data_IF_172016854586
#
_entry.id   IF_172016854586
#
_cell.length_a   1.000
_cell.length_b   1.000
_cell.length_c   1.000
_cell.angle_alpha   90.00
_cell.angle_beta   90.00
_cell.angle_gamma   90.00
#
_symmetry.space_group_name_H-M   'P 1'
#
loop_
_entity.id
_entity.type
_entity.pdbx_description
1 polymer ?
#
# COMPACT_ATOMS: atom_id res chain seq x y z
N UNK A 1 -18.33 -0.99 -42.71
CA UNK A 1 -19.74 -0.56 -41.55
C UNK A 1 -18.49 0.43 -40.61
N UNK A 2 -18.80 1.74 -40.62
CA UNK A 2 -18.41 2.59 -39.43
C UNK A 2 -19.48 1.61 -38.09
N UNK A 3 -18.32 1.50 -37.44
CA UNK A 3 -18.60 1.37 -36.10
C UNK A 3 -19.64 1.98 -35.36
N UNK A 4 -20.85 1.34 -34.55
CA UNK A 4 -21.87 1.94 -33.60
C UNK A 4 -21.21 2.83 -32.75
N UNK A 5 -21.01 4.47 -32.66
CA UNK A 5 -20.48 5.05 -31.35
C UNK A 5 -20.90 4.49 -29.99
N UNK A 6 -19.47 4.07 -29.57
CA UNK A 6 -19.66 3.51 -28.32
C UNK A 6 -20.31 4.02 -27.75
N UNK A 7 -21.14 3.78 -26.58
CA UNK A 7 -22.29 4.05 -25.59
C UNK A 7 -21.38 4.64 -24.85
N UNK A 8 -22.14 5.96 -24.56
CA UNK A 8 -21.99 7.01 -23.36
C UNK A 8 -21.14 6.72 -21.98
N UNK A 9 -20.33 6.47 -21.84
CA UNK A 9 -18.72 5.86 -21.00
C UNK A 9 -19.64 6.24 -19.63
N UNK A 10 -20.10 5.24 -19.06
CA UNK A 10 -20.99 5.10 -17.81
C UNK A 10 -20.23 5.76 -16.85
N UNK A 11 -20.27 7.12 -16.36
CA UNK A 11 -19.97 7.64 -15.08
C UNK A 11 -19.69 6.61 -13.71
N UNK A 12 -18.95 6.91 -13.12
CA UNK A 12 -19.57 5.94 -11.84
C UNK A 12 -19.12 6.94 -10.85
N UNK A 13 -19.83 7.36 -9.86
CA UNK A 13 -19.80 8.14 -8.47
C UNK A 13 -19.31 6.53 -7.21
N UNK A 14 -19.69 5.62 -7.44
CA UNK A 14 -19.56 4.72 -6.43
C UNK A 14 -18.05 4.13 -5.81
N UNK A 15 -16.76 4.07 -6.96
CA UNK A 15 -15.68 3.73 -7.02
C UNK A 15 -14.67 5.12 -6.25
N UNK A 16 -15.83 6.21 -6.39
CA UNK A 16 -14.46 7.67 -5.84
C UNK A 16 -14.70 7.48 -4.51
N UNK A 17 -15.95 6.74 -3.59
CA UNK A 17 -16.01 6.88 -2.24
C UNK A 17 -14.90 6.15 -1.75
N UNK A 18 -14.23 4.93 -2.25
CA UNK A 18 -13.40 3.70 -1.82
C UNK A 18 -11.97 4.78 -1.75
N UNK A 19 -11.82 5.82 -2.57
CA UNK A 19 -10.29 6.15 -2.36
C UNK A 19 -10.42 7.89 -2.16
N UNK A 20 -11.68 8.53 -1.62
CA UNK A 20 -12.24 10.08 -1.34
C UNK A 20 -10.96 10.54 -0.47
N UNK A 21 -10.82 9.53 0.47
CA UNK A 21 -10.04 10.10 2.10
C UNK A 21 -8.68 10.44 1.81
N UNK A 22 -8.01 9.77 0.53
CA UNK A 22 -6.83 10.17 0.15
C UNK A 22 -6.50 11.51 -0.93
N UNK A 23 -7.68 11.42 -1.44
CA UNK A 23 -7.85 12.78 -2.62
C UNK A 23 -8.05 14.09 -1.41
N UNK A 24 -8.42 13.63 -0.21
CA UNK A 24 -9.06 14.54 1.14
C UNK A 24 -7.90 15.59 1.44
N UNK A 25 -6.68 14.69 1.70
CA UNK A 25 -5.31 14.68 2.50
C UNK A 25 -4.46 15.76 2.04
N UNK A 26 -3.77 16.36 3.06
CA UNK A 26 -2.69 17.68 2.61
C UNK A 26 -2.15 17.29 1.24
N UNK A 27 -1.43 15.74 1.34
CA UNK A 27 0.10 15.67 1.07
C UNK A 27 -0.85 14.10 -0.09
N UNK A 28 -0.44 14.29 -1.27
CA UNK A 28 -0.96 12.74 -2.09
C UNK A 28 0.10 11.70 -1.63
N UNK A 29 -0.91 10.47 -1.52
CA UNK A 29 -0.03 9.77 -1.11
C UNK A 29 0.09 8.32 -2.10
N UNK A 30 1.59 8.31 -2.68
CA UNK A 30 2.14 7.63 -3.75
C UNK A 30 2.81 6.73 -3.68
N UNK A 31 2.52 5.87 -3.58
CA UNK A 31 3.31 4.73 -3.31
C UNK A 31 3.83 4.40 -4.56
N UNK A 32 5.22 3.58 -4.29
CA UNK A 32 6.29 2.95 -5.50
C UNK A 32 6.83 1.78 -5.81
N UNK A 33 6.18 0.44 -6.76
CA UNK A 33 6.54 -0.88 -6.93
C UNK A 33 7.49 -0.62 -7.86
N UNK A 34 8.99 -1.38 -7.27
CA UNK A 34 9.75 -1.18 -8.05
C UNK A 34 10.33 -2.33 -8.25
N UNK A 35 10.15 -3.03 -9.58
CA UNK A 35 10.87 -4.42 -10.53
C UNK A 35 12.14 -4.18 -10.92
N UNK A 36 13.16 -5.14 -10.62
CA UNK A 36 14.43 -5.16 -11.46
C UNK A 36 13.80 -6.29 -12.23
N UNK A 37 13.99 -6.15 -13.72
CA UNK A 37 14.59 -7.46 -14.55
C UNK A 37 15.59 -8.15 -14.52
N UNK A 38 15.55 -8.85 -15.25
CA UNK A 38 16.62 -9.68 -15.82
C UNK A 38 17.67 -8.99 -16.22
N UNK A 39 17.06 -8.31 -17.98
CA UNK A 39 17.46 -7.57 -19.18
C UNK A 39 17.17 -6.27 -18.86
N UNK A 40 18.20 -5.31 -19.38
CA UNK A 40 17.42 -3.78 -19.93
C UNK A 40 15.76 -3.61 -20.52
N UNK A 41 15.39 -2.97 -19.54
CA UNK A 41 13.73 -2.78 -20.17
C UNK A 41 14.04 -1.77 -21.94
N UNK A 42 13.06 -2.18 -22.43
CA UNK A 42 12.80 -1.64 -23.63
C UNK A 42 11.44 -0.96 -23.66
N UNK A 43 11.38 0.37 -23.10
CA UNK A 43 10.25 1.32 -23.33
C UNK A 43 9.21 0.98 -25.01
N UNK A 44 9.51 1.31 -25.69
CA UNK A 44 9.12 0.72 -26.95
C UNK A 44 8.03 -0.39 -26.29
N UNK A 45 8.37 -1.54 -26.42
CA UNK A 45 7.85 -2.71 -25.87
C UNK A 45 6.84 -3.10 -24.54
N UNK A 46 7.46 -1.78 -23.75
CA UNK A 46 6.96 -1.60 -22.31
C UNK A 46 5.49 -0.84 -22.66
N UNK A 47 5.10 0.28 -23.89
CA UNK A 47 4.23 0.80 -23.49
C UNK A 47 3.24 -0.33 -24.63
N UNK A 48 3.68 -0.42 -25.11
CA UNK A 48 2.92 -1.91 -26.09
C UNK A 48 2.16 -2.62 -24.95
N UNK A 49 2.86 -3.29 -23.80
CA UNK A 49 2.06 -3.68 -22.87
C UNK A 49 1.28 -3.25 -21.88
N UNK A 50 1.39 -2.02 -21.70
CA UNK A 50 0.64 -1.18 -21.37
C UNK A 50 -0.75 -1.12 -21.84
N UNK A 51 -0.79 -0.59 -23.06
CA UNK A 51 -1.95 -0.35 -24.13
C UNK A 51 -3.31 -1.71 -24.09
N UNK A 52 -2.20 -2.66 -24.23
CA UNK A 52 -2.67 -4.06 -24.26
C UNK A 52 -3.31 -4.46 -22.79
N UNK A 53 -2.92 -4.01 -21.77
CA UNK A 53 -3.47 -4.50 -20.27
C UNK A 53 -4.46 -3.48 -20.08
N UNK A 54 -4.74 -2.38 -20.62
CA UNK A 54 -5.34 -1.42 -20.22
C UNK A 54 -6.80 -1.89 -20.88
N UNK A 55 -6.51 -1.75 -22.00
CA UNK A 55 -7.54 -2.80 -22.63
C UNK A 55 -9.07 -4.02 -21.59
N UNK A 56 -7.67 -4.57 -20.88
CA UNK A 56 -8.34 -6.00 -20.52
C UNK A 56 -8.33 -5.21 -18.86
N UNK A 57 -8.58 -3.97 -18.30
CA UNK A 57 -8.32 -3.26 -16.95
C UNK A 57 -9.04 -1.91 -17.45
N UNK A 58 -10.56 -2.20 -17.79
CA UNK A 58 -11.21 -0.57 -17.82
C UNK A 58 -11.08 0.53 -16.55
N UNK A 59 -11.06 -0.54 -15.51
CA UNK A 59 -11.02 0.12 -14.36
C UNK A 59 -9.97 1.30 -13.80
N UNK A 60 -8.55 0.90 -14.57
CA UNK A 60 -7.59 1.69 -14.68
C UNK A 60 -7.84 3.30 -15.81
N UNK A 61 -8.30 2.69 -16.66
CA UNK A 61 -8.72 3.63 -17.48
C UNK A 61 -9.58 5.04 -17.51
N UNK A 62 -9.34 5.27 -16.56
CA UNK A 62 -10.66 6.47 -16.14
C UNK A 62 -9.53 7.73 -15.55
N UNK A 63 -10.29 8.73 -15.93
CA UNK A 63 -10.18 10.08 -14.70
C UNK A 63 -11.28 10.73 -13.82
N UNK A 64 -10.87 11.71 -13.58
CA UNK A 64 -11.86 12.16 -11.93
C UNK A 64 -12.46 13.44 -12.28
N UNK A 65 -14.10 13.75 -12.83
CA UNK A 65 -14.33 14.39 -13.02
C UNK A 65 -15.32 15.43 -11.56
N UNK A 66 -15.14 16.65 -11.52
CA UNK A 66 -16.08 17.44 -10.79
C UNK A 66 -17.29 17.97 -11.19
N UNK A 67 -18.53 17.71 -10.71
CA UNK A 67 -19.57 18.08 -11.39
C UNK A 67 -20.24 19.37 -9.86
N UNK A 68 -20.27 20.53 -9.76
CA UNK A 68 -20.71 20.68 -8.23
C UNK A 68 -20.45 20.36 -7.28
N UNK A 69 -20.91 19.23 -6.68
CA UNK A 69 -20.46 18.76 -5.42
C UNK A 69 -20.02 17.34 -5.33
N UNK A 70 -20.15 16.80 -6.51
CA UNK A 70 -19.75 14.88 -6.48
C UNK A 70 -18.98 15.26 -7.87
N UNK A 71 -18.02 14.00 -7.34
CA UNK A 71 -17.10 13.72 -7.75
C UNK A 71 -17.68 12.30 -8.38
N UNK A 72 -16.99 11.82 -9.85
CA UNK A 72 -17.27 10.94 -10.66
C UNK A 72 -15.95 10.67 -11.56
N UNK A 73 -15.81 8.88 -11.62
CA UNK A 73 -14.67 8.27 -12.30
C UNK A 73 -15.42 8.43 -14.07
N UNK A 74 -14.74 8.92 -14.69
CA UNK A 74 -15.18 8.26 -16.33
C UNK A 74 -14.27 8.24 -17.18
N UNK A 75 -14.36 7.85 -18.41
CA UNK A 75 -13.25 6.87 -18.86
C UNK A 75 -12.69 7.67 -19.55
N UNK A 76 -11.19 7.95 -19.55
CA UNK A 76 -10.34 8.34 -19.78
C UNK A 76 -9.50 7.88 -21.10
N UNK A 77 -9.95 9.00 -22.25
CA UNK A 77 -9.28 8.77 -23.69
C UNK A 77 -7.89 9.54 -24.24
N UNK A 78 -7.29 9.93 -23.06
CA UNK A 78 -6.00 10.67 -23.23
C UNK A 78 -4.51 9.69 -23.74
N UNK A 79 -3.85 9.42 -23.84
CA UNK A 79 -3.06 8.60 -23.76
C UNK A 79 -2.02 7.97 -22.76
N UNK A 80 -2.43 6.87 -22.30
CA UNK A 80 -1.47 6.23 -20.95
C UNK A 80 0.23 6.33 -21.48
N UNK A 81 1.18 6.92 -20.90
CA UNK A 81 2.58 7.02 -21.41
C UNK A 81 3.29 5.95 -20.30
N UNK A 82 4.31 5.57 -21.00
CA UNK A 82 5.75 4.95 -20.23
C UNK A 82 6.35 6.05 -20.45
N UNK A 83 7.12 6.30 -19.37
CA UNK A 83 8.34 7.47 -18.93
C UNK A 83 9.71 6.77 -19.21
N UNK A 84 10.66 7.26 -19.45
CA UNK A 84 11.98 6.05 -19.57
C UNK A 84 13.15 6.80 -18.90
N UNK A 85 12.25 7.38 -17.42
CA UNK A 85 12.81 7.76 -16.67
C UNK A 85 12.77 7.50 -14.78
N UNK A 86 13.21 7.36 -13.98
CA UNK A 86 12.63 7.00 -12.24
C UNK A 86 11.78 7.97 -11.76
N UNK A 87 11.94 9.32 -12.70
CA UNK A 87 11.24 10.98 -11.63
C UNK A 87 9.87 10.39 -11.81
N UNK A 88 9.28 10.40 -10.47
CA UNK A 88 7.67 10.35 -10.09
C UNK A 88 7.18 11.26 -10.47
N UNK A 89 6.00 11.02 -11.07
CA UNK A 89 5.02 12.24 -11.57
C UNK A 89 4.07 12.78 -10.52
N UNK A 90 3.57 13.99 -10.81
CA UNK A 90 2.46 14.54 -10.12
C UNK A 90 1.12 13.88 -10.96
N UNK A 91 0.34 13.31 -9.60
CA UNK A 91 -1.08 12.36 -10.57
C UNK A 91 -1.90 13.21 -9.81
N UNK A 92 -3.23 13.59 -10.90
CA UNK A 92 -3.30 12.97 -12.22
C UNK A 92 -2.89 14.14 -13.21
N UNK A 93 -2.05 15.10 -12.38
CA UNK A 93 -1.27 16.34 -13.27
C UNK A 93 -0.80 16.56 -14.58
N UNK A 94 0.30 15.69 -14.02
CA UNK A 94 1.44 14.99 -14.94
C UNK A 94 1.27 14.15 -15.71
N UNK A 95 -0.22 13.37 -15.96
CA UNK A 95 -0.39 11.44 -16.35
C UNK A 95 -1.03 11.71 -17.23
N UNK A 96 -1.66 12.71 -18.26
CA UNK A 96 -3.16 12.78 -18.60
C UNK A 96 -4.14 12.12 -18.17
N UNK A 97 -4.23 12.96 -16.92
CA UNK A 97 -5.34 12.41 -16.07
C UNK A 97 -5.30 11.31 -15.38
N UNK A 98 -4.68 10.29 -15.69
CA UNK A 98 -4.46 9.22 -14.79
C UNK A 98 -4.16 9.12 -13.30
N UNK A 99 -4.30 8.23 -12.35
CA UNK A 99 -4.02 7.98 -11.09
C UNK A 99 -2.46 7.12 -11.17
N UNK A 100 -1.81 6.38 -11.96
CA UNK A 100 -0.96 6.02 -12.15
C UNK A 100 -0.04 6.28 -13.02
N UNK A 101 1.60 6.06 -12.63
CA UNK A 101 2.32 6.32 -13.69
C UNK A 101 3.10 5.55 -14.22
N UNK A 102 3.35 4.96 -15.50
CA UNK A 102 4.64 3.22 -15.92
C UNK A 102 6.14 4.01 -15.95
N UNK A 103 6.92 3.89 -15.40
CA UNK A 103 8.28 4.42 -15.70
C UNK A 103 9.15 3.28 -16.00
N UNK A 104 10.55 3.54 -17.21
CA UNK A 104 11.43 2.10 -16.42
C UNK A 104 13.01 3.50 -17.20
N UNK A 105 13.67 2.61 -16.05
CA UNK A 105 14.88 3.19 -16.16
C UNK A 105 16.05 1.89 -16.09
N UNK A 106 16.79 2.06 -17.44
CA UNK A 106 17.86 0.48 -17.13
C UNK A 106 17.31 -0.83 -17.53
N UNK A 107 17.32 -1.66 -16.28
CA UNK A 107 16.26 -3.19 -15.97
C UNK A 107 15.69 -2.70 -15.09
N UNK A 108 15.05 -1.32 -15.02
CA UNK A 108 13.94 -1.43 -13.39
C UNK A 108 12.61 -0.82 -14.12
N UNK A 109 11.55 -1.71 -13.84
CA UNK A 109 10.37 -0.88 -14.05
C UNK A 109 9.73 -0.25 -12.71
N UNK A 110 8.93 0.87 -12.48
CA UNK A 110 8.71 1.91 -11.54
C UNK A 110 7.46 2.00 -11.72
N UNK A 111 6.45 1.40 -11.14
CA UNK A 111 5.27 1.67 -11.19
C UNK A 111 4.14 2.32 -10.10
N UNK A 112 3.96 3.64 -10.06
CA UNK A 112 3.29 4.53 -9.48
C UNK A 112 2.58 5.47 -9.11
N UNK A 113 1.61 5.01 -8.50
CA UNK A 113 -0.04 5.26 -8.13
C UNK A 113 -0.62 5.95 -7.07
N UNK A 114 -1.46 7.05 -7.66
CA UNK A 114 -1.82 7.70 -6.46
C UNK A 114 -2.92 6.91 -5.37
N UNK A 115 -2.60 6.80 -4.22
CA UNK A 115 -3.35 5.92 -3.32
C UNK A 115 -4.98 5.71 -3.65
N UNK A 116 -5.27 6.95 -4.29
CA UNK A 116 -6.94 7.58 -4.11
C UNK A 116 -7.38 6.11 -5.30
N UNK A 117 -6.84 5.92 -6.26
CA UNK A 117 -7.66 4.77 -7.00
C UNK A 117 -7.52 3.26 -6.58
N UNK A 118 -6.32 2.70 -6.05
CA UNK A 118 -6.08 1.47 -5.08
C UNK A 118 -5.10 1.44 -4.42
N UNK A 119 -5.58 0.31 -3.63
CA UNK A 119 -4.23 -0.36 -2.63
C UNK A 119 -3.20 -1.22 -3.28
N UNK A 120 -2.56 -1.64 -2.74
CA UNK A 120 -1.42 -2.70 -3.55
C UNK A 120 -2.19 -3.40 -4.02
N UNK A 121 -2.81 -4.15 -3.16
CA UNK A 121 -3.51 -5.38 -3.78
C UNK A 121 -4.08 -5.44 -4.74
N UNK A 122 -5.15 -4.02 -4.82
CA UNK A 122 -5.77 -3.99 -5.94
C UNK A 122 -5.01 -3.44 -7.63
N UNK A 123 -3.40 -3.12 -7.23
CA UNK A 123 -2.87 -2.79 -8.34
C UNK A 123 -2.34 -3.68 -8.66
N UNK A 124 -2.08 -4.80 -7.89
CA UNK A 124 -1.29 -5.73 -8.88
C UNK A 124 -1.47 -6.72 -9.17
N UNK A 125 -2.56 -7.17 -9.78
CA UNK A 125 -3.18 -8.02 -11.03
C UNK A 125 -2.89 -7.02 -12.70
N UNK A 126 -3.21 -5.77 -12.34
CA UNK A 126 -2.94 -5.29 -13.68
C UNK A 126 -1.57 -4.83 -13.91
N UNK A 127 -0.67 -4.80 -12.80
CA UNK A 127 0.62 -4.70 -13.18
C UNK A 127 1.41 -6.06 -13.31
N UNK A 128 1.34 -6.93 -12.81
CA UNK A 128 1.35 -8.28 -13.31
C UNK A 128 0.91 -8.52 -15.07
N UNK A 129 -0.11 -8.29 -15.26
CA UNK A 129 -0.46 -8.42 -16.17
C UNK A 129 0.27 -7.60 -17.69
N UNK A 130 0.80 -6.36 -17.03
CA UNK A 130 1.76 -5.34 -17.99
C UNK A 130 3.17 -5.99 -18.18
N UNK A 131 3.48 -6.83 -16.99
CA UNK A 131 4.93 -7.90 -17.07
C UNK A 131 4.74 -8.47 -17.84
N UNK A 132 3.75 -9.86 -17.66
CA UNK A 132 3.47 -10.75 -18.34
C UNK A 132 3.55 -10.12 -20.05
N UNK A 133 2.73 -9.23 -20.19
CA UNK A 133 2.13 -8.84 -21.85
C UNK A 133 3.90 -8.81 -22.53
N UNK A 134 4.81 -7.60 -21.30
CA UNK A 134 5.81 -7.47 -21.52
C UNK A 134 6.91 -8.46 -22.33
N UNK A 135 6.85 -9.33 -21.49
CA UNK A 135 7.29 -10.53 -21.33
C UNK A 135 6.95 -11.43 -22.91
N UNK A 136 6.09 -11.42 -22.84
CA UNK A 136 5.01 -12.07 -24.77
C UNK A 136 5.93 -10.83 -25.96
N UNK A 137 6.33 -9.76 -25.71
CA UNK A 137 7.01 -9.35 -26.86
C UNK A 137 8.50 -9.43 -26.56
N UNK A 138 9.05 -9.35 -25.44
CA UNK A 138 10.37 -9.40 -25.09
C UNK A 138 11.02 -10.93 -24.98
N UNK A 139 10.40 -12.10 -24.80
CA UNK A 139 11.04 -13.27 -24.50
C UNK A 139 10.04 -14.23 -25.32
N UNK A 140 8.96 -13.91 -26.35
CA UNK A 140 8.48 -14.75 -26.92
C UNK A 140 7.63 -15.91 -26.11
N UNK A 141 7.37 -15.35 -24.68
CA UNK A 141 6.43 -16.07 -24.10
C UNK A 141 4.94 -16.31 -24.46
N UNK A 142 4.06 -16.79 -23.91
CA UNK A 142 2.82 -16.83 -24.16
C UNK A 142 1.35 -16.58 -23.76
N UNK A 143 1.70 -15.79 -22.38
CA UNK A 143 1.15 -15.25 -21.19
C UNK A 143 -0.12 -14.60 -22.05
N UNK A 144 -1.64 -15.25 -21.47
CA UNK A 144 -3.06 -14.79 -22.14
C UNK A 144 -3.57 -13.16 -21.54
N UNK A 145 -4.17 -12.66 -22.14
CA UNK A 145 -5.12 -11.14 -21.96
C UNK A 145 -6.03 -11.18 -21.59
N UNK A 146 -6.54 -12.00 -20.84
CA UNK A 146 -8.06 -12.20 -20.67
C UNK A 146 -8.69 -10.89 -19.66
N UNK A 147 -9.96 -10.45 -19.41
CA UNK A 147 -10.48 -9.31 -18.68
C UNK A 147 -9.99 -9.57 -17.53
N UNK A 148 -9.56 -8.25 -16.44
CA UNK A 148 -9.15 -7.87 -14.92
C UNK A 148 -10.33 -7.94 -14.54
N UNK A 149 -11.03 -8.69 -13.91
CA UNK A 149 -12.52 -8.25 -12.99
C UNK A 149 -12.06 -7.18 -11.66
N UNK A 150 -13.25 -6.43 -11.73
CA UNK A 150 -13.25 -5.62 -10.96
C UNK A 150 -14.99 -5.48 -10.20
N UNK A 151 -14.43 -6.23 -8.71
CA UNK A 151 -15.99 -6.43 -8.00
C UNK A 151 -16.71 -5.34 -8.15
N UNK A 152 -17.96 -4.99 -8.12
CA UNK A 152 -18.70 -3.71 -7.84
C UNK A 152 -18.26 -3.30 -6.36
N UNK A 153 -18.51 -1.51 -6.71
CA UNK A 153 -18.25 -0.90 -5.41
C UNK A 153 -19.15 -1.60 -4.08
N UNK A 154 -18.80 -1.58 -2.90
CA UNK A 154 -19.47 -1.72 -1.71
C UNK A 154 -20.53 -0.84 -1.27
N UNK A 155 -21.62 -0.44 -0.29
CA UNK A 155 -22.71 0.24 -0.39
C UNK A 155 -22.13 1.10 0.95
N UNK A 156 -21.73 1.98 1.09
CA UNK A 156 -20.85 2.54 1.92
C UNK A 156 -22.06 3.19 3.16
N UNK A 157 -23.24 3.91 2.47
CA UNK A 157 -24.81 4.14 3.31
C UNK A 157 -24.63 2.85 3.77
N UNK A 158 -24.88 1.45 3.34
CA UNK A 158 -25.53 0.86 4.16
C UNK A 158 -24.79 -0.03 5.35
N UNK A 159 -23.08 0.05 5.60
CA UNK A 159 -22.23 -0.16 5.90
C UNK A 159 -22.19 0.58 7.06
N UNK A 160 -22.47 2.04 7.06
CA UNK A 160 -22.28 2.73 8.38
C UNK A 160 -23.99 3.09 8.79
N UNK A 161 -24.51 2.54 8.38
CA UNK A 161 -26.07 2.09 8.82
C UNK A 161 -26.00 0.95 9.83
N UNK A 162 -25.32 -0.04 9.65
CA UNK A 162 -25.14 -1.30 9.67
C UNK A 162 -23.91 -0.97 11.32
N UNK A 163 -23.01 -0.22 11.32
CA UNK A 163 -22.20 0.18 12.44
C UNK A 163 -21.88 1.51 12.66
N UNK A 164 -22.92 1.68 13.11
CA UNK A 164 -23.10 3.32 13.56
C UNK A 164 -21.65 4.13 13.98
N UNK A 165 -20.90 4.85 13.86
CA UNK A 165 -19.78 5.38 14.25
C UNK A 165 -19.83 5.73 15.69
N UNK A 166 -18.55 5.15 16.84
CA UNK A 166 -18.65 4.81 17.52
C UNK A 166 -17.93 6.42 17.89
N UNK A 167 -18.47 7.27 19.04
CA UNK A 167 -17.81 8.41 19.54
C UNK A 167 -16.42 7.57 19.92
N UNK A 168 -15.04 7.93 19.28
CA UNK A 168 -14.24 7.92 19.94
C UNK A 168 -13.71 7.85 21.34
N UNK A 169 -13.67 6.81 22.42
CA UNK A 169 -13.41 6.89 23.75
C UNK A 169 -12.11 7.67 23.55
N UNK A 170 -11.99 8.74 24.74
CA UNK A 170 -10.82 9.93 24.47
C UNK A 170 -9.84 9.53 25.57
N UNK A 171 -9.65 7.95 25.20
CA UNK A 171 -8.23 7.46 26.20
C UNK A 171 -7.07 8.07 25.47
N UNK A 172 -7.03 9.14 25.10
CA UNK A 172 -5.65 10.16 24.83
C UNK A 172 -4.36 9.52 25.28
N UNK A 173 -4.07 8.21 24.84
CA UNK A 173 -2.82 8.12 25.22
C UNK A 173 -1.92 8.76 24.84
N UNK A 174 -1.08 9.46 25.73
CA UNK A 174 -0.10 10.53 25.98
C UNK A 174 0.89 9.92 25.17
N UNK A 175 1.38 10.77 24.35
CA UNK A 175 2.15 10.09 23.59
C UNK A 175 3.43 11.00 23.41
N UNK A 176 4.86 10.51 22.75
CA UNK A 176 6.06 11.32 23.08
C UNK A 176 6.29 11.45 21.72
N UNK A 177 6.31 12.62 21.29
CA UNK A 177 6.50 13.34 19.79
C UNK A 177 8.03 12.60 19.43
N UNK A 178 7.87 12.04 18.56
CA UNK A 178 9.58 11.94 18.03
C UNK A 178 9.73 12.79 16.49
N UNK A 179 10.52 14.06 16.76
CA UNK A 179 11.32 14.88 15.90
C UNK A 179 11.74 14.21 14.61
N UNK A 180 10.40 14.82 13.51
CA UNK A 180 10.30 14.06 12.01
C UNK A 180 10.84 15.18 10.76
N UNK A 181 11.40 15.17 9.80
CA UNK A 181 11.33 15.98 8.63
C UNK A 181 10.10 15.92 8.09
N UNK A 182 10.31 16.87 7.35
CA UNK A 182 8.71 16.76 6.07
C UNK A 182 9.24 15.54 5.36
N UNK A 183 10.31 15.34 4.92
CA UNK A 183 10.46 14.78 3.39
C UNK A 183 11.54 13.50 4.18
N UNK A 184 10.74 11.93 3.48
CA UNK A 184 11.58 11.30 4.25
C UNK A 184 13.15 11.01 3.98
N UNK A 185 14.22 11.11 5.16
CA UNK A 185 15.21 11.07 5.06
C UNK A 185 16.55 10.06 4.69
N UNK A 186 15.78 8.68 4.89
CA UNK A 186 16.22 7.61 4.68
C UNK A 186 15.36 6.79 3.64
N UNK A 187 15.45 6.13 2.89
CA UNK A 187 15.10 4.91 2.52
C UNK A 187 15.99 3.59 2.44
N UNK A 188 15.85 3.21 3.10
CA UNK A 188 16.43 1.72 3.83
C UNK A 188 15.62 0.02 3.38
N UNK A 189 16.59 -0.61 2.93
CA UNK A 189 16.43 -1.62 2.17
C UNK A 189 16.72 -2.45 3.15
N UNK A 190 16.05 -3.69 4.11
CA UNK A 190 16.44 -5.07 4.33
C UNK A 190 16.23 -6.40 3.81
N UNK A 191 17.05 -7.26 3.47
CA UNK A 191 16.59 -8.68 2.55
C UNK A 191 17.10 -9.78 3.42
N UNK A 192 15.87 -10.74 3.90
CA UNK A 192 16.26 -12.09 3.78
C UNK A 192 15.45 -13.36 3.90
N UNK A 193 15.86 -14.41 3.87
CA UNK A 193 15.21 -15.34 3.17
C UNK A 193 13.62 -15.71 4.09
N UNK A 194 12.94 -16.40 3.46
CA UNK A 194 11.76 -15.92 4.00
C UNK A 194 11.39 -17.52 5.04
N UNK A 195 12.15 -18.56 5.12
CA UNK A 195 12.24 -19.92 5.55
C UNK A 195 12.70 -19.43 7.50
N UNK A 196 13.34 -18.78 7.02
CA UNK A 196 14.17 -18.39 8.23
C UNK A 196 12.73 -17.28 9.32
N UNK A 197 12.16 -16.86 8.60
CA UNK A 197 10.73 -15.88 9.07
C UNK A 197 9.53 -16.79 9.46
N UNK A 198 9.31 -17.77 8.80
CA UNK A 198 8.67 -19.09 8.73
C UNK A 198 9.28 -20.02 9.89
N UNK A 199 10.53 -20.12 9.90
CA UNK A 199 11.12 -21.04 11.24
C UNK A 199 11.01 -20.34 12.30
N UNK A 200 11.03 -19.00 12.34
CA UNK A 200 10.73 -17.97 13.30
C UNK A 200 9.30 -17.86 14.37
N UNK A 201 8.93 -18.22 12.84
CA UNK A 201 7.10 -17.87 13.63
C UNK A 201 6.99 -19.38 14.38
N UNK A 202 6.82 -20.91 13.32
CA UNK A 202 6.95 -21.95 14.10
C UNK A 202 7.49 -21.88 15.22
N UNK A 203 9.16 -21.69 15.66
CA UNK A 203 9.17 -21.59 16.36
C UNK A 203 8.40 -21.02 18.40
N UNK A 204 7.97 -20.03 18.12
CA UNK A 204 7.11 -18.73 19.19
C UNK A 204 6.17 -19.20 18.57
N UNK A 205 5.59 -20.22 17.99
CA UNK A 205 3.88 -20.76 17.82
C UNK A 205 3.20 -19.49 17.35
N UNK A 206 3.57 -18.76 16.47
CA UNK A 206 2.91 -17.25 15.92
C UNK A 206 3.13 -18.05 14.18
N UNK A 207 2.12 -16.19 13.72
CA UNK A 207 2.22 -15.95 12.37
C UNK A 207 3.56 -15.46 11.65
N UNK A 208 4.21 -15.88 11.29
CA UNK A 208 5.03 -15.31 10.21
C UNK A 208 5.30 -13.54 10.39
N UNK A 209 4.20 -13.46 10.12
CA UNK A 209 3.66 -11.80 10.14
C UNK A 209 3.90 -10.88 11.22
N UNK A 210 3.59 -11.85 12.63
CA UNK A 210 3.80 -11.14 13.90
C UNK A 210 5.23 -11.80 14.59
N UNK A 211 5.61 -12.70 13.80
CA UNK A 211 7.08 -12.49 14.54
C UNK A 211 7.62 -11.25 14.03
N UNK A 212 7.68 -11.45 12.56
CA UNK A 212 8.57 -10.10 12.38
C UNK A 212 8.36 -8.72 12.89
N UNK A 213 6.49 -8.64 13.14
CA UNK A 213 6.23 -7.47 13.46
C UNK A 213 6.77 -7.03 15.12
N UNK A 214 6.83 -8.25 15.58
CA UNK A 214 7.76 -8.16 16.87
C UNK A 214 9.40 -7.84 17.05
N UNK A 215 9.55 -8.18 16.11
CA UNK A 215 11.09 -7.63 15.41
C UNK A 215 11.55 -6.50 15.34
N UNK A 216 10.49 -5.89 14.68
CA UNK A 216 10.47 -4.66 14.07
C UNK A 216 10.18 -3.49 15.34
N UNK A 217 9.27 -4.19 16.47
CA UNK A 217 9.35 -3.73 17.65
C UNK A 217 10.72 -3.07 18.54
N UNK A 218 11.17 -4.35 18.65
CA UNK A 218 12.26 -4.60 19.30
C UNK A 218 13.41 -3.21 18.94
N UNK A 219 13.33 -3.52 17.63
CA UNK A 219 14.60 -2.73 16.40
C UNK A 219 14.07 -1.19 16.61
N UNK A 220 12.73 -1.00 16.48
CA UNK A 220 12.56 0.72 16.72
C UNK A 220 12.42 0.93 18.23
N UNK A 221 12.05 0.40 18.89
CA UNK A 221 12.33 0.75 20.15
C UNK A 221 13.58 1.37 20.50
N UNK A 222 14.68 0.36 20.21
CA UNK A 222 15.88 0.71 20.13
C UNK A 222 16.26 1.95 19.50
N UNK A 223 16.14 2.02 18.07
CA UNK A 223 16.45 3.09 17.31
C UNK A 223 15.74 4.40 17.73
N UNK A 224 14.70 4.59 18.43
CA UNK A 224 13.54 5.58 18.72
C UNK A 224 13.94 6.05 20.02
N UNK A 225 14.23 5.18 20.88
CA UNK A 225 14.90 5.33 22.45
C UNK A 225 13.58 5.41 23.55
N UNK A 226 12.80 4.15 22.97
CA UNK A 226 11.26 4.06 23.62
C UNK A 226 11.16 2.66 24.18
N UNK A 227 10.55 2.75 25.60
CA UNK A 227 10.11 1.45 25.98
C UNK A 227 8.65 0.91 25.57
N UNK A 228 7.83 1.95 25.03
CA UNK A 228 6.74 1.81 24.06
C UNK A 228 6.24 2.53 22.96
N UNK A 229 6.19 1.22 22.18
CA UNK A 229 6.44 1.51 20.75
C UNK A 229 4.53 1.32 20.53
N UNK A 230 4.60 2.13 19.55
CA UNK A 230 2.67 2.17 18.65
C UNK A 230 3.13 1.87 17.40
N UNK A 231 2.78 0.88 16.90
CA UNK A 231 2.35 0.78 15.49
C UNK A 231 1.20 0.31 15.38
N UNK A 232 1.03 0.30 13.66
CA UNK A 232 -0.12 0.35 12.95
C UNK A 232 -0.29 -0.59 11.85
N UNK A 233 -1.11 -1.56 11.62
CA UNK A 233 -0.79 -2.48 10.36
C UNK A 233 -2.23 -2.20 9.88
N UNK A 234 -2.05 -2.83 7.72
CA UNK A 234 -2.70 -3.05 7.21
C UNK A 234 -3.33 -4.06 7.24
N UNK A 235 -5.00 -4.25 6.97
CA UNK A 235 -5.66 -5.39 6.79
C UNK A 235 -6.58 -5.26 5.62
N UNK A 236 -6.56 -6.48 4.82
CA UNK A 236 -7.06 -6.49 3.68
C UNK A 236 -8.61 -6.79 3.60
N UNK A 237 -9.66 -5.87 3.50
CA UNK A 237 -11.29 -6.54 3.84
C UNK A 237 -12.03 -7.06 2.77
N UNK A 238 -11.28 -7.48 1.31
CA UNK A 238 -12.15 -8.06 0.69
C UNK A 238 -12.92 -9.06 0.84
N UNK A 239 -12.60 -10.08 1.17
CA UNK A 239 -13.23 -10.97 2.06
C UNK A 239 -14.73 -10.72 3.12
N UNK A 240 -14.20 -9.59 4.17
CA UNK A 240 -15.33 -9.57 4.48
C UNK A 240 -16.23 -8.72 4.31
N UNK A 241 -15.78 -7.68 2.91
CA UNK A 241 -16.79 -6.89 1.84
C UNK A 241 -17.45 -7.45 1.02
N UNK A 242 -17.30 -8.85 1.22
CA UNK A 242 -18.06 -9.85 -0.36
C UNK A 242 -17.12 -9.42 -1.67
N UNK A 243 -16.27 -8.32 -1.50
CA UNK A 243 -15.61 -7.96 -3.22
C UNK A 243 -14.70 -8.81 -3.35
N UNK A 244 -14.33 -9.80 -3.90
CA UNK A 244 -12.81 -10.54 -3.96
C UNK A 244 -11.97 -9.88 -4.77
N UNK A 245 -12.76 -9.35 -5.81
CA UNK A 245 -12.25 -8.75 -7.14
C UNK A 245 -11.74 -7.21 -7.24
N UNK A 246 -12.19 -6.42 -5.86
CA UNK A 246 -12.20 -5.45 -5.78
C UNK A 246 -10.88 -5.05 -6.10
N UNK A 247 -10.80 -3.53 -7.11
CA UNK A 247 -9.46 -2.95 -7.50
C UNK A 247 -9.15 -1.31 -7.04
N UNK A 248 -10.70 -0.87 -6.14
CA UNK A 248 -10.08 0.18 -5.57
C UNK A 248 -9.80 -0.34 -4.17
N UNK A 249 -9.85 0.97 -3.23
CA UNK A 249 -9.22 0.36 -1.83
C UNK A 249 -10.41 0.05 -1.04
N UNK A 250 -9.36 -1.79 -0.80
CA UNK A 250 -9.90 -2.14 0.61
C UNK A 250 -9.19 -2.71 1.69
N UNK A 251 -8.59 -1.56 1.84
CA UNK A 251 -7.31 -1.80 3.81
C UNK A 251 -8.34 -0.86 4.44
N UNK A 252 -8.58 -1.56 5.25
CA UNK A 252 -8.23 -0.70 7.21
C UNK A 252 -7.19 -1.27 7.84
N UNK A 253 -7.11 -0.49 8.72
CA UNK A 253 -5.86 0.28 9.63
C UNK A 253 -5.85 -0.29 11.14
N UNK A 254 -5.13 -1.15 11.54
CA UNK A 254 -5.37 -1.83 13.14
C UNK A 254 -4.52 -1.37 13.73
N UNK A 255 -4.11 -0.55 15.35
CA UNK A 255 -3.40 0.00 15.92
C UNK A 255 -3.55 -0.42 16.79
N UNK A 256 -2.32 -1.01 17.63
CA UNK A 256 -1.58 -1.89 18.76
C UNK A 256 -0.55 -1.05 19.46
N UNK A 257 0.20 -1.34 20.74
CA UNK A 257 1.45 -1.04 21.00
C UNK A 257 1.52 -2.38 21.94
N UNK A 258 3.55 -2.04 22.19
CA UNK A 258 3.93 -2.84 23.11
C UNK A 258 4.95 -2.35 24.05
N UNK A 259 5.01 -2.85 25.13
CA UNK A 259 6.14 -2.12 26.03
C UNK A 259 7.23 -3.47 26.30
N UNK A 260 8.18 -2.59 26.02
CA UNK A 260 9.67 -3.26 26.15
C UNK A 260 10.16 -2.55 26.93
N UNK A 261 10.95 -3.85 27.83
CA UNK A 261 11.96 -3.37 28.71
C UNK A 261 13.45 -3.83 28.23
N UNK A 262 14.61 -2.95 29.28
CA UNK A 262 16.07 -3.36 28.70
C UNK A 262 15.59 -5.60 28.16
N UNK A 263 17.05 -5.67 27.48
CA UNK A 263 17.25 -6.91 27.39
C UNK A 263 15.50 -8.10 26.83
N UNK A 264 14.30 -7.33 26.37
CA UNK A 264 13.19 -7.49 25.93
C UNK A 264 13.56 -9.22 24.62
N UNK A 265 13.30 -9.93 24.80
CA UNK A 265 13.28 -11.30 24.24
C UNK A 265 11.20 -11.44 23.17
N UNK A 266 11.72 -11.75 22.18
CA UNK A 266 10.33 -11.64 20.88
C UNK A 266 9.47 -12.57 21.54
N UNK A 267 9.63 -13.52 22.44
CA UNK A 267 9.20 -14.98 23.02
C UNK A 267 8.15 -14.08 24.31
N UNK A 268 8.17 -13.37 24.36
CA UNK A 268 8.03 -12.86 25.87
C UNK A 268 6.56 -12.21 25.51
N UNK A 269 6.36 -11.39 24.98
CA UNK A 269 5.18 -10.62 24.05
C UNK A 269 4.44 -11.26 22.75
N UNK A 270 5.41 -11.69 21.67
CA UNK A 270 4.83 -12.10 20.30
C UNK A 270 3.86 -13.40 20.20
N UNK A 271 3.19 -14.02 21.25
CA UNK A 271 1.87 -14.60 21.26
C UNK A 271 0.53 -13.53 21.62
N UNK A 272 0.79 -12.81 22.72
CA UNK A 272 -0.24 -12.16 22.89
C UNK A 272 -0.52 -10.94 21.85
N UNK A 273 0.39 -10.78 21.05
CA UNK A 273 0.46 -9.41 20.17
C UNK A 273 -0.31 -10.48 18.72
N UNK A 274 -0.14 -11.87 18.80
CA UNK A 274 -0.39 -12.85 17.25
C UNK A 274 -2.13 -12.86 17.98
N UNK A 275 -2.62 -13.10 18.99
CA UNK A 275 -3.62 -13.05 19.46
C UNK A 275 -4.57 -11.91 19.30
N UNK A 276 -4.37 -11.26 19.61
CA UNK A 276 -5.09 -9.64 19.37
C UNK A 276 -4.75 -9.29 18.14
N UNK A 277 -3.85 -9.33 17.02
CA UNK A 277 -3.94 -9.26 15.18
C UNK A 277 -4.88 -10.74 15.06
N UNK A 278 -4.80 -11.51 15.53
CA UNK A 278 -6.08 -12.76 14.84
C UNK A 278 -7.72 -12.64 15.50
N UNK A 279 -7.75 -11.64 16.45
CA UNK A 279 -8.85 -11.28 16.80
C UNK A 279 -9.32 -9.83 16.15
N UNK A 280 -8.40 -8.88 15.37
CA UNK A 280 -8.44 -7.97 14.37
C UNK A 280 -9.40 -8.29 13.24
N UNK A 281 -8.51 -9.49 12.96
CA UNK A 281 -8.81 -9.88 11.44
C UNK A 281 -10.01 -10.73 10.87
N UNK A 282 -10.72 -10.88 12.13
CA UNK A 282 -12.36 -10.89 11.97
C UNK A 282 -13.42 -10.02 10.91
N UNK A 283 -13.87 -11.24 10.19
CA UNK A 283 -14.78 -10.57 9.17
C UNK A 283 -15.34 -9.19 10.02
N UNK A 284 -15.86 -9.10 11.31
CA UNK A 284 -16.60 -8.49 12.11
C UNK A 284 -15.86 -7.24 12.54
N UNK A 285 -14.99 -7.63 12.89
CA UNK A 285 -14.04 -6.59 13.41
C UNK A 285 -13.50 -5.62 12.13
N UNK A 286 -13.36 -6.06 11.22
CA UNK A 286 -12.90 -5.24 9.78
C UNK A 286 -13.77 -4.96 9.11
N UNK A 287 -14.90 -5.30 8.93
CA UNK A 287 -16.18 -4.28 8.78
C UNK A 287 -16.33 -3.09 9.85
N UNK A 288 -16.55 -3.44 10.82
CA UNK A 288 -16.93 -2.38 12.00
C UNK A 288 -15.27 -1.26 11.50
N UNK A 289 -14.13 -1.65 11.49
CA UNK A 289 -13.18 -0.74 11.17
C UNK A 289 -13.03 -0.06 9.75
N UNK A 290 -13.61 -0.92 8.80
CA UNK A 290 -13.98 0.35 7.60
C UNK A 290 -15.16 1.20 7.70
N UNK A 291 -16.34 0.73 8.32
CA UNK A 291 -17.12 1.36 8.85
C UNK A 291 -17.07 2.91 9.80
N UNK A 292 -15.61 2.81 10.34
CA UNK A 292 -15.61 3.45 11.11
C UNK A 292 -14.61 4.75 10.44
N UNK A 293 -13.91 4.31 9.63
CA UNK A 293 -12.96 5.10 8.68
C UNK A 293 -13.46 5.59 7.46
N UNK A 294 -14.80 4.93 7.26
CA UNK A 294 -15.64 5.48 5.87
C UNK A 294 -16.60 6.10 6.44
N UNK A 295 -16.91 5.99 7.70
CA UNK A 295 -17.92 6.87 8.17
C UNK A 295 -17.61 8.50 8.42
N UNK A 296 -16.38 8.40 8.78
CA UNK A 296 -16.21 10.13 8.70
C UNK A 296 -16.45 10.66 7.66
N UNK A 297 -15.76 10.06 6.47
CA UNK A 297 -15.32 10.62 5.08
C UNK A 297 -16.84 10.33 4.26
N UNK A 298 -18.07 9.65 4.48
CA UNK A 298 -19.25 9.51 4.17
C UNK A 298 -19.68 10.86 4.70
N UNK A 299 -19.74 10.91 5.85
CA UNK A 299 -20.56 12.33 6.95
C UNK A 299 -19.66 13.67 6.43
N UNK A 300 -18.49 13.60 5.69
CA UNK A 300 -17.69 14.68 5.04
C UNK A 300 -18.04 14.91 3.50
N UNK A 301 -18.67 14.41 3.15
CA UNK A 301 -18.99 14.25 1.91
C UNK A 301 -20.46 14.40 1.76
N UNK A 302 -20.83 13.95 2.22
CA UNK A 302 -22.91 14.03 2.59
C UNK A 302 -22.96 15.52 2.39
N UNK A 303 -22.08 16.54 3.33
CA UNK A 303 -21.79 18.01 3.05
C UNK A 303 -22.58 18.90 2.36
N UNK A 304 -23.40 19.47 1.94
CA UNK A 304 -24.14 20.43 0.90
C UNK A 304 -22.95 21.33 0.68
N UNK A 305 -21.27 21.41 0.61
CA UNK A 305 -21.04 22.26 0.96
C UNK A 305 -19.46 22.09 -0.28
N UNK A 306 -18.66 23.25 -0.98
CA UNK A 306 -17.90 23.29 -2.18
C UNK A 306 -17.33 22.00 -1.98
N UNK A 307 -16.06 21.47 -2.78
CA UNK A 307 -15.07 20.34 -2.02
C UNK A 307 -14.04 20.92 -1.50
N UNK A 308 -13.40 22.24 -1.62
CA UNK A 308 -12.47 22.90 -0.75
C UNK A 308 -12.87 23.20 0.76
N UNK A 309 -14.36 23.22 1.03
CA UNK A 309 -14.76 23.42 2.41
C UNK A 309 -14.71 22.14 3.03
N UNK A 310 -14.96 21.00 1.92
CA UNK A 310 -14.80 19.83 2.68
C UNK A 310 -13.51 18.98 2.82
N UNK A 311 -12.73 19.25 1.89
CA UNK A 311 -11.18 19.17 2.25
C UNK A 311 -10.57 19.66 3.68
N UNK A 312 -11.38 20.74 3.91
CA UNK A 312 -10.39 21.67 5.46
C UNK A 312 -11.16 20.37 6.34
N UNK A 313 -12.27 20.41 6.44
CA UNK A 313 -12.78 19.43 7.54
C UNK A 313 -12.55 18.52 7.43
N UNK A 314 -12.09 17.91 6.32
CA UNK A 314 -11.62 16.35 6.76
C UNK A 314 -9.93 16.52 7.15
N UNK A 315 -9.20 17.44 6.64
CA UNK A 315 -8.02 17.58 7.17
C UNK A 315 -8.31 18.42 8.46
N UNK A 316 -8.58 18.93 9.05
CA UNK A 316 -9.22 19.90 10.63
C UNK A 316 -9.34 18.10 11.14
N UNK A 317 -10.29 17.63 11.06
CA UNK A 317 -10.25 16.13 11.31
C UNK A 317 -9.53 15.03 11.51
N UNK A 318 -8.87 14.68 10.37
CA UNK A 318 -7.26 13.93 10.46
C UNK A 318 -6.81 14.51 11.62
N UNK A 319 -6.41 15.98 11.65
CA UNK A 319 -5.29 16.29 12.90
C UNK A 319 -6.07 16.42 14.19
N UNK A 320 -7.04 16.33 14.49
CA UNK A 320 -7.42 16.15 16.10
C UNK A 320 -7.96 14.83 16.40
N UNK A 321 -8.17 13.41 14.77
CA UNK A 321 -8.07 12.51 15.81
C UNK A 321 -7.01 10.86 15.41
N UNK A 322 -6.14 11.88 15.20
CA UNK A 322 -4.93 11.21 14.74
C UNK A 322 -3.76 10.94 16.05
N UNK A 323 -3.64 10.05 16.49
CA UNK A 323 -2.76 9.63 16.87
C UNK A 323 -1.48 8.71 16.02
N UNK A 324 -0.61 9.28 15.58
CA UNK A 324 0.13 8.61 14.54
C UNK A 324 0.69 7.43 15.17
N UNK A 325 0.82 6.54 14.90
CA UNK A 325 1.63 4.85 14.87
C UNK A 325 3.04 5.87 15.23
N UNK A 326 4.56 5.15 15.78
CA UNK A 326 5.57 5.33 15.91
C UNK A 326 5.86 4.47 14.46
N UNK A 327 5.44 3.62 13.82
CA UNK A 327 5.19 3.20 12.21
C UNK A 327 4.27 2.58 12.08
N UNK A 328 4.13 2.04 10.84
CA UNK A 328 3.05 1.47 10.06
C UNK A 328 3.93 0.54 9.50
N UNK A 329 3.12 -0.92 9.35
CA UNK A 329 3.29 -2.13 8.76
C UNK A 329 2.65 -2.22 8.17
N UNK A 330 2.95 -2.64 6.55
CA UNK A 330 2.18 -3.57 5.94
C UNK A 330 2.99 -4.84 4.72
N UNK A 331 2.48 -5.80 4.98
CA UNK A 331 2.93 -6.94 4.21
C UNK A 331 2.31 -7.54 2.69
N UNK A 332 2.38 -6.65 1.94
CA UNK A 332 1.85 -7.17 0.46
C UNK A 332 1.68 -8.69 0.54
N UNK A 333 3.29 -9.75 0.95
CA UNK A 333 3.01 -11.06 0.31
C UNK A 333 4.03 -10.80 -0.99
N UNK A 334 3.57 -11.77 -1.98
CA UNK A 334 4.02 -12.01 -3.44
C UNK A 334 3.14 -10.70 -3.99
N UNK A 335 3.92 -9.96 -4.99
CA UNK A 335 3.51 -8.45 -5.38
C UNK A 335 2.68 -9.30 -6.69
N UNK A 336 3.13 -10.55 -7.46
CA UNK A 336 2.51 -10.60 -8.83
C UNK A 336 1.35 -11.69 -8.02
N UNK A 337 0.45 -10.86 -9.16
CA UNK A 337 -0.95 -11.49 -8.52
C UNK A 337 -1.89 -11.82 -9.83
N UNK A 338 -2.32 -12.84 -10.36
CA UNK A 338 -2.52 -13.79 -9.60
C UNK A 338 -0.36 -14.73 -9.38
N UNK A 339 -0.40 -15.71 -8.73
CA UNK A 339 0.94 -15.57 -8.47
C UNK A 339 1.29 -16.84 -10.19
N UNK A 340 2.60 -16.16 -10.50
CA UNK A 340 2.66 -16.42 -11.64
C UNK A 340 4.20 -17.13 -12.18
N UNK A 341 4.67 -17.96 -11.67
CA UNK A 341 6.03 -18.46 -11.25
C UNK A 341 7.05 -18.42 -12.48
N UNK A 342 6.43 -18.22 -13.99
CA UNK A 342 6.99 -18.20 -14.88
C UNK A 342 7.26 -16.54 -15.51
N UNK A 343 6.58 -16.19 -14.51
CA UNK A 343 6.82 -14.56 -14.66
C UNK A 343 8.11 -13.93 -14.07
N UNK A 344 7.99 -15.12 -12.84
CA UNK A 344 8.98 -14.51 -11.48
C UNK A 344 10.56 -15.05 -11.76
N UNK A 345 10.49 -15.53 -13.14
CA UNK A 345 12.18 -16.48 -12.94
C UNK A 345 12.34 -14.70 -14.35
N UNK A 346 12.11 -13.68 -14.71
CA UNK A 346 11.94 -12.71 -15.44
C UNK A 346 12.48 -11.63 -14.49
N UNK A 347 11.76 -11.48 -13.15
CA UNK A 347 11.91 -10.48 -12.30
C UNK A 347 13.57 -11.20 -11.14
N UNK A 348 14.30 -10.51 -10.91
CA UNK A 348 15.26 -10.76 -9.74
C UNK A 348 15.47 -9.82 -8.44
N UNK A 349 14.41 -8.67 -8.59
CA UNK A 349 14.13 -7.80 -7.34
C UNK A 349 13.27 -7.32 -7.63
N UNK A 350 12.22 -6.97 -6.39
CA UNK A 350 10.96 -6.15 -6.07
C UNK A 350 11.29 -5.33 -4.57
N UNK A 351 10.79 -4.48 -4.97
CA UNK A 351 10.80 -3.22 -3.66
C UNK A 351 9.60 -2.48 -3.88
N UNK A 352 8.91 -2.19 -2.68
CA UNK A 352 7.80 -1.21 -2.48
C UNK A 352 8.36 0.21 -1.47
N UNK A 353 7.77 1.25 -1.81
CA UNK A 353 7.71 2.19 -1.14
C UNK A 353 6.58 3.10 -1.03
N UNK A 354 6.25 3.75 -0.22
CA UNK A 354 5.31 4.12 0.91
C UNK A 354 5.46 5.14 1.84
N UNK A 355 5.21 6.68 1.33
CA UNK A 355 5.70 7.39 2.42
C UNK A 355 4.84 7.56 3.40
N UNK A 356 5.20 7.64 4.48
CA UNK A 356 4.57 7.64 5.64
C UNK A 356 3.81 8.65 6.31
N UNK A 357 2.35 8.04 6.33
CA UNK A 357 1.56 8.94 6.43
C UNK A 357 1.39 9.30 7.80
N UNK A 358 1.88 10.45 8.21
CA UNK A 358 1.61 11.12 9.85
C UNK A 358 2.44 10.27 10.85
N UNK A 359 2.78 9.46 10.44
CA UNK A 359 3.69 8.16 11.57
C UNK A 359 5.43 8.93 10.86
N UNK A 360 6.37 8.21 11.84
CA UNK A 360 7.67 8.37 11.61
C UNK A 360 8.51 7.90 11.02
N UNK A 361 7.62 5.97 10.79
CA UNK A 361 8.16 5.46 9.27
C UNK A 361 7.01 4.07 8.89
N UNK A 362 7.13 4.08 7.40
CA UNK A 362 6.01 3.10 6.72
C UNK A 362 6.93 1.91 6.62
N UNK A 363 7.04 0.49 6.81
CA UNK A 363 7.72 -0.57 6.68
C UNK A 363 6.71 -1.05 5.68
N UNK A 364 7.17 -1.77 4.82
CA UNK A 364 6.61 -2.36 3.37
C UNK A 364 7.40 -3.91 3.63
N UNK A 365 6.60 -4.76 3.63
CA UNK A 365 7.14 -6.18 3.49
C UNK A 365 6.73 -6.60 2.23
N UNK A 366 7.55 -7.36 1.48
CA UNK A 366 6.93 -8.36 0.45
C UNK A 366 7.82 -9.34 0.01
N UNK A 367 7.56 -10.42 -0.31
CA UNK A 367 7.94 -11.50 -1.28
C UNK A 367 8.03 -12.32 -2.38
N UNK A 368 9.38 -12.23 -2.71
CA UNK A 368 9.40 -12.71 -4.28
C UNK A 368 10.37 -13.64 -4.50
N UNK A 369 10.48 -14.99 -5.18
CA UNK A 369 11.28 -15.61 -4.98
C UNK A 369 12.00 -16.46 -3.56
N UNK A 370 11.21 -16.09 -2.63
CA UNK A 370 11.82 -16.85 -1.05
C UNK A 370 12.79 -15.73 -0.30
N UNK A 371 12.53 -14.70 -1.25
CA UNK A 371 13.30 -13.52 -0.06
C UNK A 371 12.47 -12.73 0.04
N UNK A 372 12.42 -12.19 1.82
CA UNK A 372 11.40 -11.10 2.06
C UNK A 372 12.59 -9.69 1.58
N UNK A 373 11.82 -8.64 1.32
CA UNK A 373 12.50 -7.61 1.22
C UNK A 373 11.57 -6.26 2.01
N UNK A 374 11.88 -5.95 3.07
CA UNK A 374 11.82 -5.08 3.62
C UNK A 374 12.12 -3.44 3.01
N UNK A 375 11.06 -2.58 2.64
CA UNK A 375 11.21 -1.43 2.31
C UNK A 375 10.59 -0.76 3.39
N UNK A 376 11.74 0.58 3.62
CA UNK A 376 11.42 1.02 5.14
C UNK A 376 11.26 2.74 4.52
N UNK A 377 10.15 3.38 4.63
CA UNK A 377 10.69 4.99 4.30
C UNK A 377 10.82 5.30 5.72
N UNK A 378 11.78 6.48 5.70
CA UNK A 378 12.08 7.03 7.42
C UNK A 378 12.44 8.70 7.64
N UNK A 379 11.34 9.03 7.99
CA UNK A 379 11.83 10.50 8.05
C UNK A 379 11.64 10.85 10.07
N UNK A 380 12.56 10.44 10.51
CA UNK A 380 13.44 10.23 11.85
C UNK A 380 14.81 10.42 11.21
N UNK A 381 15.32 12.07 11.76
CA UNK A 381 16.70 12.36 11.53
C UNK A 381 17.75 11.57 12.48
N UNK A 382 17.77 10.53 12.51
CA UNK A 382 18.71 9.85 12.92
C UNK A 382 19.09 8.63 11.90
N UNK A 383 20.77 8.43 12.33
CA UNK A 383 21.42 7.24 11.39
C UNK A 383 20.83 5.72 12.28
N UNK A 384 21.31 4.71 11.68
CA UNK A 384 21.93 3.74 12.26
C UNK A 384 21.24 2.75 12.25
N UNK A 385 19.71 2.69 11.55
CA UNK A 385 18.45 1.87 11.23
C UNK A 385 18.92 0.66 10.85
N UNK A 386 19.73 0.46 9.58
CA UNK A 386 20.00 -0.70 8.81
C UNK A 386 20.70 -1.44 9.79
N UNK A 387 21.95 -1.49 10.78
CA UNK A 387 22.40 -1.88 11.68
C UNK A 387 21.66 -2.63 12.64
N UNK A 388 21.24 -1.66 13.27
CA UNK A 388 20.34 -2.31 14.95
C UNK A 388 19.12 -3.31 14.22
N UNK A 389 18.54 -3.29 12.94
CA UNK A 389 17.60 -4.61 12.30
C UNK A 389 18.25 -5.53 11.76
N UNK A 390 19.86 -5.67 11.13
CA UNK A 390 20.63 -6.52 10.81
C UNK A 390 20.78 -7.30 12.23
N UNK A 391 21.31 -6.58 13.04
CA UNK A 391 21.64 -7.23 14.37
C UNK A 391 20.22 -7.93 15.00
N UNK A 392 18.80 -7.33 15.15
CA UNK A 392 17.73 -7.58 15.97
C UNK A 392 17.73 -9.13 15.05
N UNK A 393 17.59 -8.77 14.28
CA UNK A 393 17.48 -10.38 13.24
C UNK A 393 18.12 -11.31 13.44
N UNK A 394 19.60 -11.29 13.30
CA UNK A 394 21.12 -11.98 13.32
C UNK A 394 20.81 -13.07 14.80
N UNK A 395 20.19 -12.20 15.61
CA UNK A 395 19.80 -12.23 17.27
C UNK A 395 19.36 -13.53 17.13
N UNK A 396 18.23 -13.47 16.45
CA UNK A 396 16.94 -14.33 16.74
C UNK A 396 17.00 -15.11 15.22
N UNK A 397 17.98 -15.22 14.70
CA UNK A 397 18.53 -17.22 13.71
C UNK A 397 17.73 -16.28 12.62
N UNK A 398 17.68 -15.26 12.14
CA UNK A 398 17.37 -14.51 10.57
C UNK A 398 19.02 -14.01 10.15
N UNK A 399 19.79 -14.86 9.89
CA UNK A 399 20.69 -14.24 9.04
C UNK A 399 19.87 -13.18 7.43
N UNK A 400 20.92 -12.24 7.96
CA UNK A 400 20.30 -10.51 6.73
C UNK A 400 21.31 -11.01 5.69
N UNK A 401 20.66 -10.77 4.59
CA UNK A 401 21.31 -10.57 3.09
C UNK A 401 21.78 -9.61 2.74
N UNK A 402 21.56 -8.40 3.07
CA UNK A 402 21.30 -7.03 2.68
C UNK A 402 20.58 -6.17 4.02
N UNK A 403 21.53 -5.20 4.36
CA UNK A 403 20.79 -4.05 4.95
C UNK A 403 21.46 -2.81 5.11
N UNK A 404 20.91 -1.91 4.16
CA UNK A 404 21.64 -0.93 3.60
C UNK A 404 20.71 0.34 3.40
N UNK A 405 20.93 1.22 3.81
CA UNK A 405 20.51 2.96 3.36
C UNK A 405 20.56 3.21 2.39
N UNK A 406 19.68 3.71 1.39
CA UNK A 406 19.88 3.70 -0.19
C UNK A 406 19.77 5.46 -0.81
N UNK A 407 20.79 6.04 -1.14
CA UNK A 407 21.05 7.04 -1.21
C UNK A 407 19.76 7.70 -2.34
N UNK A 408 19.38 8.84 -2.14
CA UNK A 408 18.11 9.57 -2.63
C UNK A 408 18.36 8.66 -4.06
N UNK A 409 17.36 8.36 -4.74
CA UNK A 409 17.35 7.96 -6.14
C UNK A 409 15.90 9.51 -6.98
#
# INVERSE_FOLDING_TARGET
MPGEPMEAAQRSAEYVFQGIMYYFRREKVCPRYQFTLKDPVDPALLQQALDAALEAAPYYRVRLVWEKRKAFLEPNSEPCLVYPDSVMREMPEQTNGYFFALHCAQNVVYFDWFHFIADGHGVSPFLTRILELYCNLRYGTAFANPPIPCSPAYDIAKLVEQYPLQVMDETTMQREVVETCEEPMHRIRIRFAKKDLVAKGVQNGVKPFCALMGLLCIALGEYLGKDTIQYSYSADTRDAMGAPNARYNCVCSFQDGVTLHEDVRLEEFVQQMDSAVKDSLTAERKRRKMADQMGWVYKVDQQKAPLRIKQRVFQMGEYISGIPADFWFSYLGNPLMPNTPELAQYITDFGVWVPPEGGSLCVEASTLNGIITLCIENKVPKAGLPGILRRVLEAEGIPVLEAQALDEV
#
